data_IF_561478158289
#
_entry.id   IF_561478158289
#
_cell.length_a   1.000
_cell.length_b   1.000
_cell.length_c   1.000
_cell.angle_alpha   90.00
_cell.angle_beta   90.00
_cell.angle_gamma   90.00
#
_symmetry.space_group_name_H-M   'P 1'
#
loop_
_entity.id
_entity.type
_entity.pdbx_description
1 polymer ?
#
# COMPACT_ATOMS: atom_id res chain seq x y z
N UNK A 1 5.23 16.59 13.60
CA UNK A 1 4.56 15.30 14.22
C UNK A 1 3.61 16.10 15.18
N UNK A 2 2.23 15.97 14.38
CA UNK A 2 1.15 16.71 15.92
C UNK A 2 0.63 15.89 16.23
N UNK A 3 0.78 15.85 17.98
CA UNK A 3 0.26 15.15 18.95
C UNK A 3 -1.07 15.36 18.79
N UNK A 4 -1.96 15.23 17.66
CA UNK A 4 -3.47 15.24 18.02
C UNK A 4 -3.75 13.83 18.57
N UNK A 5 -4.92 14.16 19.54
CA UNK A 5 -5.17 13.35 20.18
C UNK A 5 -5.83 11.86 18.94
N UNK A 6 -5.28 11.01 19.58
CA UNK A 6 -6.23 9.63 18.37
C UNK A 6 -7.47 10.08 18.81
N UNK A 7 -7.98 9.65 17.08
CA UNK A 7 -9.51 10.14 17.15
C UNK A 7 -10.53 9.24 17.96
N UNK A 8 -10.92 9.88 18.91
CA UNK A 8 -12.21 8.81 19.51
C UNK A 8 -13.08 8.06 18.89
N UNK A 9 -13.60 8.82 17.92
CA UNK A 9 -14.18 7.83 17.10
C UNK A 9 -13.99 7.09 15.94
N UNK A 10 -14.56 6.22 16.04
CA UNK A 10 -13.72 4.46 15.30
C UNK A 10 -14.21 5.24 13.80
N UNK A 11 -15.12 5.66 13.71
CA UNK A 11 -15.66 6.24 11.75
C UNK A 11 -13.70 6.97 11.22
N UNK A 12 -13.63 7.93 11.93
CA UNK A 12 -12.38 8.90 11.45
C UNK A 12 -11.14 8.14 11.81
N UNK A 13 -10.80 7.19 12.46
CA UNK A 13 -9.70 6.17 12.33
C UNK A 13 -9.71 5.38 11.04
N UNK A 14 -11.02 4.83 10.97
CA UNK A 14 -10.89 4.38 9.45
C UNK A 14 -10.90 4.96 8.36
N UNK A 15 -11.68 6.42 8.47
CA UNK A 15 -10.56 6.92 7.26
C UNK A 15 -9.47 7.51 7.29
N UNK A 16 -8.78 7.68 7.96
CA UNK A 16 -7.33 7.57 8.08
C UNK A 16 -6.37 6.60 7.94
N UNK A 17 -7.01 5.38 8.40
CA UNK A 17 -6.52 3.99 7.86
C UNK A 17 -6.68 4.13 6.09
N UNK A 18 -7.60 4.34 5.70
CA UNK A 18 -8.11 4.13 4.27
C UNK A 18 -6.69 5.04 3.44
N UNK A 19 -6.44 6.03 4.09
CA UNK A 19 -5.62 6.96 3.46
C UNK A 19 -4.37 7.10 3.58
N UNK A 20 -4.06 6.57 4.99
CA UNK A 20 -2.13 5.83 5.21
C UNK A 20 -2.12 4.40 4.25
N UNK A 21 -3.34 3.10 4.33
CA UNK A 21 -2.94 1.57 3.52
C UNK A 21 -2.85 2.46 1.74
N UNK A 22 -3.58 3.46 0.98
CA UNK A 22 -3.56 4.08 0.28
C UNK A 22 -2.34 4.24 -0.55
N UNK A 23 -1.67 5.48 0.60
CA UNK A 23 -0.80 5.59 0.24
C UNK A 23 0.53 4.73 0.18
N UNK A 24 0.54 3.93 1.16
CA UNK A 24 1.48 2.72 1.11
C UNK A 24 1.52 2.01 0.51
N UNK A 25 -0.11 1.82 -0.34
CA UNK A 25 0.34 1.11 -1.69
C UNK A 25 0.89 1.58 -2.88
N UNK A 26 0.50 3.00 -2.76
CA UNK A 26 0.96 3.93 -3.77
C UNK A 26 2.40 3.81 -3.94
N UNK A 27 2.92 3.90 -2.55
CA UNK A 27 4.59 3.79 -2.28
C UNK A 27 5.57 2.31 -3.04
N UNK A 28 4.78 1.24 -2.45
CA UNK A 28 5.27 0.03 -2.70
C UNK A 28 4.95 -0.38 -4.33
N UNK A 29 3.96 -0.21 -4.92
CA UNK A 29 3.72 -0.07 -6.60
C UNK A 29 4.76 0.20 -7.03
N UNK A 30 4.78 1.60 -6.84
CA UNK A 30 5.67 2.83 -7.46
C UNK A 30 7.20 2.63 -7.19
N UNK A 31 7.39 2.05 -5.86
CA UNK A 31 9.07 1.45 -5.57
C UNK A 31 9.36 0.24 -6.25
N UNK A 32 8.38 -0.86 -6.24
CA UNK A 32 8.58 -2.05 -6.89
C UNK A 32 8.71 -2.18 -8.49
N UNK A 33 7.78 -1.33 -9.25
CA UNK A 33 7.76 -0.69 -10.51
C UNK A 33 9.52 -0.20 -10.51
N UNK A 34 9.39 0.84 -10.39
CA UNK A 34 10.74 1.74 -10.36
C UNK A 34 11.97 1.06 -10.06
N UNK A 35 11.91 0.04 -8.96
CA UNK A 35 13.07 -0.54 -8.71
C UNK A 35 13.61 -1.94 -9.22
N UNK A 36 12.46 -2.45 -10.11
CA UNK A 36 12.47 -3.49 -11.07
C UNK A 36 12.93 -3.01 -12.60
N UNK A 37 12.47 -2.03 -12.57
CA UNK A 37 13.14 -1.22 -13.73
C UNK A 37 14.24 -0.52 -14.06
N UNK A 38 14.90 -0.03 -12.85
CA UNK A 38 16.26 0.89 -12.64
C UNK A 38 17.25 -1.09 -12.51
N UNK A 39 16.98 -1.58 -11.84
CA UNK A 39 17.72 -3.16 -11.31
C UNK A 39 17.45 -3.79 -12.78
N UNK A 40 16.63 -3.57 -13.65
CA UNK A 40 16.65 -4.29 -15.37
C UNK A 40 17.63 -3.58 -16.18
N UNK A 41 17.49 -2.11 -16.59
CA UNK A 41 18.54 -1.19 -16.98
C UNK A 41 19.72 -1.57 -16.77
N UNK A 42 20.49 -1.60 -15.29
CA UNK A 42 21.63 -1.59 -15.05
C UNK A 42 22.11 -2.98 -15.09
N UNK A 43 21.33 -4.03 -15.19
CA UNK A 43 22.07 -5.54 -15.14
C UNK A 43 21.43 -6.51 -16.50
N UNK A 44 20.26 -5.71 -17.22
CA UNK A 44 20.35 -6.33 -18.52
C UNK A 44 19.42 -8.17 -17.83
N UNK A 45 19.01 -7.88 -16.64
CA UNK A 45 18.53 -9.27 -16.36
C UNK A 45 17.05 -9.18 -16.07
N UNK A 46 16.32 -9.73 -17.09
CA UNK A 46 14.99 -9.92 -16.52
C UNK A 46 14.04 -10.68 -15.48
N UNK A 47 15.04 -11.25 -14.94
CA UNK A 47 15.10 -11.92 -13.28
C UNK A 47 14.28 -11.18 -12.74
N UNK A 48 15.29 -9.73 -12.47
CA UNK A 48 15.20 -8.61 -11.18
C UNK A 48 14.21 -7.95 -11.41
N UNK A 49 14.10 -8.13 -12.81
CA UNK A 49 12.15 -6.84 -13.42
C UNK A 49 11.67 -8.02 -12.76
N UNK A 50 11.22 -8.99 -13.05
CA UNK A 50 10.05 -10.28 -12.38
C UNK A 50 10.16 -10.07 -11.08
N UNK A 51 11.22 -9.74 -10.03
CA UNK A 51 11.15 -10.09 -9.13
C UNK A 51 10.27 -8.35 -8.15
N UNK A 52 10.81 -7.88 -9.20
CA UNK A 52 10.27 -6.46 -8.97
C UNK A 52 8.91 -6.02 -8.87
N UNK A 53 8.34 -6.94 -9.85
CA UNK A 53 6.96 -6.72 -10.37
C UNK A 53 6.45 -7.42 -9.27
N UNK A 54 6.64 -8.52 -8.71
CA UNK A 54 6.09 -9.70 -7.99
C UNK A 54 5.87 -8.69 -6.43
N UNK A 55 7.00 -7.89 -6.09
CA UNK A 55 6.79 -7.13 -4.91
C UNK A 55 5.90 -6.26 -5.26
N UNK A 56 5.93 -5.22 -6.32
CA UNK A 56 5.08 -4.31 -6.41
C UNK A 56 3.38 -4.85 -6.23
N UNK A 57 3.14 -5.88 -7.04
CA UNK A 57 1.69 -6.52 -6.99
C UNK A 57 1.42 -6.87 -5.58
N UNK A 58 2.38 -7.78 -4.97
CA UNK A 58 2.07 -8.21 -3.45
C UNK A 58 1.93 -6.84 -2.33
N UNK A 59 2.80 -6.18 -2.70
CA UNK A 59 2.75 -5.03 -2.10
C UNK A 59 1.43 -3.88 -2.03
N UNK A 60 0.73 -3.72 -3.26
CA UNK A 60 -0.35 -3.42 -3.68
C UNK A 60 -1.20 -4.06 -2.80
N UNK A 61 -1.77 -5.69 -3.61
CA UNK A 61 -2.44 -6.53 -2.26
C UNK A 61 -3.33 -6.23 -1.42
N UNK A 62 -1.76 -6.39 -0.60
CA UNK A 62 -1.77 -6.53 1.20
C UNK A 62 -2.46 -5.25 1.48
N UNK A 63 -2.02 -4.01 1.03
CA UNK A 63 -2.67 -2.67 1.04
C UNK A 63 -4.13 -2.54 1.07
N UNK A 64 -3.99 -2.98 -0.21
CA UNK A 64 -5.93 -3.15 -1.15
C UNK A 64 -6.51 -3.66 -0.17
N UNK A 65 -6.19 -5.08 0.21
CA UNK A 65 -7.06 -5.55 0.80
C UNK A 65 -7.64 -5.51 2.38
N UNK A 66 -6.57 -4.71 3.10
CA UNK A 66 -6.70 -4.03 4.36
C UNK A 66 -7.97 -2.94 3.87
N UNK A 67 -7.67 -2.28 2.84
CA UNK A 67 -8.73 -1.11 2.44
C UNK A 67 -9.95 -1.58 2.32
N UNK A 68 -10.53 -2.49 1.50
CA UNK A 68 -10.93 -3.58 1.67
C UNK A 68 -11.72 -3.99 2.53
N UNK A 69 -11.32 -4.54 3.47
CA UNK A 69 -12.26 -4.91 5.08
C UNK A 69 -12.36 -3.04 5.65
N UNK A 70 -11.84 -1.90 5.53
CA UNK A 70 -12.14 -1.39 6.17
C UNK A 70 -13.53 -0.73 5.37
N UNK A 71 -13.98 -0.27 4.19
CA UNK A 71 -14.69 -0.20 3.19
C UNK A 71 -15.74 -1.03 3.36
N UNK A 72 -15.79 -2.56 3.64
CA UNK A 72 -16.55 -3.09 3.54
C UNK A 72 -17.33 -3.24 5.37
N UNK A 73 -16.61 -2.84 5.94
CA UNK A 73 -17.42 -2.69 7.49
C UNK A 73 -18.42 -2.52 7.44
N UNK A 74 -19.35 -3.28 8.03
CA UNK A 74 -20.98 -2.70 8.54
C UNK A 74 -20.66 -2.34 9.83
N UNK A 75 -21.05 -1.51 10.72
CA UNK A 75 -20.90 -1.27 11.88
C UNK A 75 -23.36 -1.55 12.19
N UNK A 76 -22.79 -2.32 13.28
CA UNK A 76 -23.47 -3.31 13.73
C UNK A 76 -23.74 -2.35 14.94
N UNK A 77 -25.38 -1.63 15.17
CA UNK A 77 -25.92 -0.62 16.08
C UNK A 77 -26.64 -1.69 17.22
#
# INVERSE_FOLDING_TARGET
MTMQPRPYNSIEQRKQDVRKYTRNAAVSVVGGVAGGLALFVLTSSTFLLIVGLIVAVVGGWTNWSKVQKIVNHKDNY
#
